data_IF_123425524825
#
_entry.id   IF_123425524825
#
_cell.length_a   1.000
_cell.length_b   1.000
_cell.length_c   1.000
_cell.angle_alpha   90.00
_cell.angle_beta   90.00
_cell.angle_gamma   90.00
#
_symmetry.space_group_name_H-M   'P 1'
#
loop_
_entity.id
_entity.type
_entity.pdbx_description
1 polymer ?
#
# COMPACT_ATOMS: atom_id res chain seq x y z
N UNK A 1 21.69 0.07 3.25
CA UNK A 1 23.45 0.34 3.68
C UNK A 1 24.62 -0.44 3.96
N UNK A 2 24.73 -2.29 4.27
CA UNK A 2 26.13 -2.68 4.22
C UNK A 2 26.30 -2.66 2.38
N UNK A 3 25.28 -3.20 1.52
CA UNK A 3 25.14 -2.97 0.14
C UNK A 3 25.63 -1.71 -0.60
N UNK A 4 25.60 -0.75 -0.12
CA UNK A 4 25.83 0.67 -0.53
C UNK A 4 27.53 1.24 -0.48
N UNK A 5 27.81 0.21 1.01
CA UNK A 5 29.54 0.99 1.75
C UNK A 5 30.09 -0.29 0.70
N UNK A 6 29.64 -1.08 0.12
CA UNK A 6 30.30 -2.50 -0.84
C UNK A 6 30.79 -1.85 -1.86
N UNK A 7 29.68 -1.49 -2.48
CA UNK A 7 29.71 -0.42 -3.68
C UNK A 7 30.92 0.71 -3.96
N UNK A 8 30.40 1.50 -2.73
CA UNK A 8 31.18 2.84 -2.55
C UNK A 8 32.45 2.36 -2.62
N UNK A 9 33.15 0.67 -1.82
CA UNK A 9 34.90 0.35 -2.05
C UNK A 9 35.13 0.24 -3.64
N UNK A 10 34.20 -0.44 -3.98
CA UNK A 10 34.30 -0.72 -5.29
C UNK A 10 34.84 0.67 -6.45
N UNK A 11 34.17 1.72 -6.18
CA UNK A 11 34.19 3.11 -6.80
C UNK A 11 32.94 3.12 -6.70
N UNK A 12 32.23 2.70 -6.87
CA UNK A 12 30.51 2.97 -7.55
C UNK A 12 30.19 3.63 -6.81
N UNK A 13 29.52 5.21 -6.97
CA UNK A 13 28.91 6.22 -6.15
C UNK A 13 27.24 5.89 -6.25
N UNK A 14 27.00 5.24 -4.86
CA UNK A 14 25.94 4.80 -4.15
C UNK A 14 25.53 5.89 -2.69
N UNK A 15 24.67 6.09 -2.29
CA UNK A 15 23.86 6.48 -1.20
C UNK A 15 23.60 5.45 -0.68
N UNK A 16 23.67 5.84 1.16
CA UNK A 16 23.25 4.74 1.97
C UNK A 16 21.80 4.41 1.92
N UNK A 17 20.95 5.15 1.90
CA UNK A 17 19.53 5.17 1.65
C UNK A 17 19.04 4.90 -0.17
N UNK A 18 20.47 4.84 -1.07
CA UNK A 18 19.46 4.12 -2.46
C UNK A 18 18.35 3.59 -2.49
N UNK A 19 18.21 2.62 -1.46
CA UNK A 19 17.65 1.72 -1.18
C UNK A 19 15.63 2.33 -0.75
N UNK A 20 14.74 2.59 -1.27
CA UNK A 20 13.47 2.92 -0.59
C UNK A 20 12.96 2.05 -0.08
N UNK A 21 12.97 1.71 1.19
CA UNK A 21 12.56 1.03 1.87
C UNK A 21 11.71 1.31 3.37
N UNK A 22 11.33 2.85 3.12
CA UNK A 22 10.84 3.55 4.04
C UNK A 22 9.12 3.13 4.75
N UNK A 23 8.75 2.71 3.50
CA UNK A 23 7.32 1.22 4.31
C UNK A 23 7.45 -0.17 4.87
N UNK A 24 8.62 -0.20 5.45
CA UNK A 24 8.86 -1.71 5.98
C UNK A 24 7.72 -1.87 7.04
N UNK A 25 7.85 -1.14 7.66
CA UNK A 25 6.58 -0.84 8.62
C UNK A 25 5.27 -1.13 8.54
N UNK A 26 5.01 -1.41 7.30
CA UNK A 26 3.32 -1.58 6.52
C UNK A 26 3.34 -3.16 6.28
N UNK A 27 4.55 -4.07 6.53
CA UNK A 27 4.55 -5.44 6.58
C UNK A 27 4.15 -6.10 7.94
N UNK A 28 3.97 -4.92 9.38
CA UNK A 28 3.71 -5.78 10.50
C UNK A 28 2.33 -4.92 10.87
N UNK A 29 1.36 -4.51 10.02
CA UNK A 29 0.09 -4.11 9.61
C UNK A 29 -0.52 -5.11 9.11
N UNK A 30 0.19 -5.36 7.36
CA UNK A 30 -1.41 -6.00 6.80
C UNK A 30 -1.95 -7.24 7.56
N UNK A 31 -2.16 -7.71 7.19
CA UNK A 31 -3.22 -8.99 7.32
C UNK A 31 -2.17 -10.36 7.22
N UNK A 32 -2.84 -11.17 8.21
CA UNK A 32 -1.83 -11.78 8.87
C UNK A 32 -1.48 -13.22 7.09
N UNK A 33 -0.35 -13.96 6.93
CA UNK A 33 -0.46 -14.28 5.86
C UNK A 33 -0.17 -13.80 4.18
N UNK A 34 -0.14 -12.42 4.35
CA UNK A 34 0.42 -11.13 3.37
C UNK A 34 1.21 -11.55 2.06
N UNK A 35 2.37 -12.25 2.77
CA UNK A 35 3.78 -12.34 2.31
C UNK A 35 3.44 -13.59 1.01
N UNK A 36 2.49 -14.82 1.52
CA UNK A 36 1.84 -16.00 0.67
C UNK A 36 1.36 -15.48 -0.64
N UNK A 37 0.64 -14.12 -0.04
CA UNK A 37 0.15 -13.20 -1.13
C UNK A 37 0.19 -12.92 -2.22
N UNK A 38 1.54 -12.43 -2.31
CA UNK A 38 2.08 -11.93 -3.02
C UNK A 38 2.22 -12.41 -4.49
N UNK A 39 2.26 -11.12 -5.73
CA UNK A 39 1.72 -11.55 -7.13
C UNK A 39 3.05 -11.31 -7.44
N UNK A 40 3.78 -12.02 -8.76
CA UNK A 40 5.00 -11.70 -9.39
C UNK A 40 4.33 -11.07 -10.53
N UNK A 41 5.10 -10.02 -10.76
CA UNK A 41 4.16 -8.27 -11.62
C UNK A 41 5.56 -8.64 -13.15
N UNK A 42 7.13 -8.82 -12.50
CA UNK A 42 8.07 -9.01 -13.10
C UNK A 42 9.10 -10.30 -12.91
N UNK A 43 9.69 -10.79 -14.22
CA UNK A 43 10.50 -11.70 -13.83
C UNK A 43 11.40 -11.67 -15.22
N UNK A 44 12.58 -11.31 -14.57
CA UNK A 44 13.92 -10.98 -15.66
C UNK A 44 15.06 -11.99 -15.00
N UNK A 45 16.09 -12.12 -16.09
CA UNK A 45 17.55 -12.48 -15.71
C UNK A 45 17.70 -12.41 -14.15
N UNK A 46 18.08 -11.18 -14.01
CA UNK A 46 18.65 -10.81 -12.85
C UNK A 46 17.78 -10.28 -11.76
N UNK A 47 16.23 -10.24 -12.01
CA UNK A 47 15.54 -9.30 -11.40
C UNK A 47 14.11 -10.22 -11.19
N UNK A 48 13.51 -10.22 -9.79
CA UNK A 48 12.43 -10.79 -10.01
C UNK A 48 11.23 -9.27 -9.28
N UNK A 49 10.51 -8.95 -9.70
CA UNK A 49 9.25 -8.20 -8.59
C UNK A 49 7.97 -8.65 -8.90
N UNK A 50 7.83 -8.79 -7.00
CA UNK A 50 6.92 -8.81 -6.85
C UNK A 50 5.89 -7.78 -6.07
N UNK A 51 4.66 -7.72 -5.98
CA UNK A 51 4.26 -6.66 -5.44
C UNK A 51 2.83 -7.47 -4.41
N UNK A 52 1.76 -6.80 -3.40
CA UNK A 52 0.98 -7.19 -2.44
C UNK A 52 -0.02 -8.22 -3.56
N UNK A 53 -0.40 -9.13 -2.76
CA UNK A 53 -1.83 -9.12 -3.56
C UNK A 53 -3.23 -8.41 -3.12
N UNK A 54 -4.35 -9.01 -4.59
CA UNK A 54 -4.84 -7.34 -4.40
C UNK A 54 -5.53 -6.88 -3.08
N UNK A 55 -6.25 -7.51 -2.32
CA UNK A 55 -6.80 -7.36 -1.06
C UNK A 55 -5.51 -6.54 -0.27
N UNK A 56 -4.31 -7.08 0.25
CA UNK A 56 -3.10 -5.89 0.91
C UNK A 56 -2.57 -5.16 0.34
N UNK A 57 -2.83 -5.00 -1.37
CA UNK A 57 -2.52 -3.76 -1.93
C UNK A 57 -3.65 -2.82 -2.02
N UNK A 58 -4.89 -3.29 -1.68
CA UNK A 58 -5.99 -1.97 -1.81
C UNK A 58 -5.81 -1.46 -0.16
N UNK A 59 -5.55 -2.71 1.10
CA UNK A 59 -5.95 -2.01 1.98
C UNK A 59 -4.31 -1.03 2.81
N UNK A 60 -3.12 -1.14 1.91
CA UNK A 60 -2.25 -0.22 1.85
C UNK A 60 -2.64 1.23 0.79
N UNK A 61 -3.15 1.32 -0.29
CA UNK A 61 -3.35 2.06 -0.82
C UNK A 61 -4.51 3.16 -0.26
N UNK A 62 -5.65 2.32 0.37
CA UNK A 62 -7.02 3.09 0.59
C UNK A 62 -6.17 3.76 2.17
N UNK A 63 -5.58 3.04 2.83
CA UNK A 63 -4.75 3.52 4.12
C UNK A 63 -4.29 5.21 3.76
N UNK A 64 -3.15 4.88 3.19
CA UNK A 64 -2.49 5.72 2.21
C UNK A 64 -3.41 7.05 2.04
N UNK A 65 -4.96 6.89 1.53
CA UNK A 65 -5.65 7.47 1.24
C UNK A 65 -6.50 8.73 1.94
N UNK A 66 -6.58 7.66 3.13
CA UNK A 66 -7.09 8.15 4.56
C UNK A 66 -6.16 9.22 4.98
N UNK A 67 -4.84 8.54 5.22
CA UNK A 67 -3.80 9.09 6.05
C UNK A 67 -3.24 10.71 5.66
N UNK A 68 -3.07 10.79 4.26
CA UNK A 68 -2.40 11.43 3.61
C UNK A 68 -3.09 12.31 2.77
N UNK A 69 -4.19 11.80 1.98
CA UNK A 69 -5.17 12.32 1.28
C UNK A 69 -4.22 12.56 -0.36
N UNK A 70 -3.02 11.92 -0.50
CA UNK A 70 -2.62 11.91 -1.98
C UNK A 70 -2.71 10.43 -2.77
N UNK A 71 -3.20 9.33 -2.78
CA UNK A 71 -3.69 8.38 -3.30
C UNK A 71 -5.02 8.04 -3.83
N UNK A 72 -5.30 9.40 -4.10
CA UNK A 72 -6.36 9.28 -4.78
C UNK A 72 -7.00 8.59 -6.25
N UNK A 73 -5.45 8.97 -7.17
CA UNK A 73 -5.35 8.30 -8.39
C UNK A 73 -5.51 6.97 -8.59
N UNK A 74 -4.88 6.55 -7.48
CA UNK A 74 -4.76 5.24 -7.55
C UNK A 74 -5.29 4.23 -7.25
N UNK A 75 -6.38 4.77 -6.13
CA UNK A 75 -7.50 3.98 -5.51
C UNK A 75 -7.97 4.09 -6.63
N UNK A 76 -8.79 5.02 -7.72
CA UNK A 76 -9.29 4.97 -8.96
C UNK A 76 -8.82 4.00 -9.98
N UNK A 77 -7.79 4.04 -10.10
CA UNK A 77 -6.56 3.49 -10.82
C UNK A 77 -6.84 1.90 -10.69
N UNK A 78 -6.91 1.42 -9.26
CA UNK A 78 -7.04 -0.35 -8.83
C UNK A 78 -8.62 -0.64 -9.01
N UNK A 79 -10.07 0.44 -8.86
CA UNK A 79 -10.96 0.37 -9.21
C UNK A 79 -11.66 -1.18 -8.31
N UNK A 80 -11.68 -0.65 -6.80
CA UNK A 80 -11.93 -1.90 -6.30
C UNK A 80 -13.26 -2.08 -6.25
N UNK A 81 -14.21 -2.95 -5.76
CA UNK A 81 -15.39 -3.23 -6.26
C UNK A 81 -15.95 -2.55 -4.89
N UNK A 82 -17.27 -2.51 -4.67
CA UNK A 82 -18.26 -2.11 -3.26
C UNK A 82 -17.70 -3.11 -2.69
N UNK A 83 -17.69 -4.56 -2.74
CA UNK A 83 -17.42 -5.42 -2.17
C UNK A 83 -15.73 -5.75 -1.13
N UNK A 84 -14.85 -4.82 -1.73
CA UNK A 84 -13.72 -4.93 -1.66
C UNK A 84 -13.61 -3.68 -0.70
N UNK A 85 -14.41 -2.59 -1.29
CA UNK A 85 -14.07 -1.70 -0.08
C UNK A 85 -14.53 -1.65 1.64
N UNK A 86 -15.86 -2.32 0.95
CA UNK A 86 -16.53 -2.66 2.04
C UNK A 86 -15.55 -4.31 3.20
N UNK A 87 -14.94 -4.54 2.21
CA UNK A 87 -13.96 -5.41 3.34
C UNK A 87 -12.70 -4.73 3.66
N UNK A 88 -12.18 -4.16 3.29
CA UNK A 88 -10.91 -3.19 3.57
C UNK A 88 -11.33 -2.67 4.73
N UNK A 89 -12.69 -1.95 5.41
CA UNK A 89 -13.46 -1.26 6.03
C UNK A 89 -12.88 -1.29 7.32
N UNK A 90 -13.07 -2.34 8.03
CA UNK A 90 -12.86 -2.71 9.34
C UNK A 90 -11.18 -2.84 9.73
N UNK A 91 -10.31 -2.92 8.71
CA UNK A 91 -8.79 -3.10 8.97
C UNK A 91 -9.00 -1.41 9.05
N UNK A 92 -8.95 -0.62 7.86
CA UNK A 92 -8.54 0.46 7.87
C UNK A 92 -9.34 1.28 9.09
N UNK A 93 -10.01 1.25 9.38
CA UNK A 93 -10.97 2.12 10.95
C UNK A 93 -9.90 1.64 11.69
N UNK A 94 -8.92 0.55 12.00
CA UNK A 94 -7.91 0.31 13.19
C UNK A 94 -7.04 0.70 13.21
N UNK A 95 -6.18 1.55 12.46
CA UNK A 95 -4.88 1.83 11.97
C UNK A 95 -4.12 3.50 12.66
N UNK A 96 -5.44 4.00 12.78
CA UNK A 96 -5.05 5.26 13.90
C UNK A 96 -5.63 4.92 14.62
N UNK A 97 -5.38 5.75 16.27
CA UNK A 97 -5.76 5.84 17.26
C UNK A 97 -6.79 7.20 17.62
N UNK A 98 -6.71 7.75 16.29
CA UNK A 98 -7.81 9.28 16.92
C UNK A 98 -9.44 8.51 17.08
N UNK A 99 -10.29 9.27 17.79
CA UNK A 99 -11.49 9.20 17.77
C UNK A 99 -12.14 9.52 16.24
N UNK A 100 -11.66 10.22 15.60
CA UNK A 100 -12.07 10.84 14.75
C UNK A 100 -11.80 9.92 13.85
N UNK A 101 -10.88 9.04 13.67
CA UNK A 101 -10.51 8.04 12.19
C UNK A 101 -11.56 7.55 11.79
N UNK A 102 -12.34 6.42 12.53
CA UNK A 102 -13.24 5.42 12.03
C UNK A 102 -14.59 6.56 10.82
N UNK A 103 -14.94 7.73 11.62
CA UNK A 103 -16.01 8.45 10.84
C UNK A 103 -15.16 9.18 9.21
N UNK A 104 -13.35 9.48 9.48
CA UNK A 104 -12.75 9.92 8.36
C UNK A 104 -12.31 9.17 7.36
N UNK A 105 -12.33 7.61 7.66
CA UNK A 105 -11.99 6.52 6.75
C UNK A 105 -13.71 5.86 5.72
N UNK A 106 -14.52 5.89 6.86
CA UNK A 106 -15.59 6.37 6.80
C UNK A 106 -16.40 7.12 5.08
N UNK A 107 -16.37 8.07 5.55
CA UNK A 107 -16.28 9.54 4.63
C UNK A 107 -15.82 9.70 3.78
N UNK A 108 -14.09 8.90 3.04
CA UNK A 108 -13.20 8.64 2.45
C UNK A 108 -13.43 7.75 1.66
N UNK A 109 -13.79 6.64 2.12
CA UNK A 109 -14.01 5.63 1.59
C UNK A 109 -15.65 5.26 0.56
N UNK A 110 -16.41 6.51 1.42
CA UNK A 110 -17.64 6.34 0.75
C UNK A 110 -17.44 7.57 -0.33
N UNK A 111 -16.66 8.73 -0.80
CA UNK A 111 -16.37 9.57 -1.37
C UNK A 111 -15.74 8.71 -2.56
N UNK A 112 -14.94 7.27 -2.94
CA UNK A 112 -13.92 7.06 -3.46
C UNK A 112 -15.19 6.06 -4.21
N UNK A 113 -16.03 5.92 -3.20
CA UNK A 113 -17.39 4.31 -3.74
C UNK A 113 -17.67 4.92 -5.03
N UNK A 114 -18.23 6.26 -4.76
CA UNK A 114 -19.22 7.25 -5.46
C UNK A 114 -18.04 7.92 -7.02
N UNK A 115 -17.23 7.77 -6.93
CA UNK A 115 -16.23 8.10 -7.90
C UNK A 115 -16.07 7.25 -8.68
N UNK A 116 -16.34 5.75 -8.26
CA UNK A 116 -15.79 4.37 -9.04
C UNK A 116 -17.93 4.24 -9.49
N UNK A 117 -18.38 4.41 -9.00
CA UNK A 117 -20.30 4.37 -9.34
C UNK A 117 -20.75 3.02 -8.88
N UNK A 118 -20.12 3.14 -7.34
CA UNK A 118 -20.52 1.68 -6.83
C UNK A 118 -21.74 2.17 -5.75
N UNK A 119 -22.72 3.32 -6.23
CA UNK A 119 -23.76 3.37 -5.65
C UNK A 119 -24.39 4.43 -5.73
N UNK A 120 -25.87 4.86 -6.45
CA UNK A 120 -26.46 6.47 -7.16
C UNK A 120 -26.12 7.56 -6.18
#
# INVERSE_FOLDING_TARGET
RDFAKAQRKAGVDLLDDWFNNGPTQLGDVLPVGWRERVQRIFEGEVLVLSTLGRSDLLKSKLFALCDRGTDLPDCIALAPTAEELAECGPWLELQDGNELWPAHVRATVADLARRLGHGV
#
